data_IF_723691081533
#
_entry.id   IF_723691081533
#
_cell.length_a   1.000
_cell.length_b   1.000
_cell.length_c   1.000
_cell.angle_alpha   90.00
_cell.angle_beta   90.00
_cell.angle_gamma   90.00
#
_symmetry.space_group_name_H-M   'P 1'
#
loop_
_entity.id
_entity.type
_entity.pdbx_description
1 polymer ?
#
# COMPACT_ATOMS: atom_id res chain seq x y z
N UNK A 1 -3.60 35.04 66.16
CA UNK A 1 -4.08 33.51 66.03
C UNK A 1 -5.68 34.04 65.14
N UNK A 2 -4.85 34.04 63.33
CA UNK A 2 -6.21 33.65 62.52
C UNK A 2 -5.79 33.13 61.49
N UNK A 3 -7.41 32.37 61.64
CA UNK A 3 -7.37 31.16 61.05
C UNK A 3 -7.50 31.37 59.29
N UNK A 4 -6.73 29.92 58.52
CA UNK A 4 -7.04 30.08 57.30
C UNK A 4 -8.27 28.93 57.28
N UNK A 5 -9.00 29.69 56.31
CA UNK A 5 -10.11 28.80 55.51
C UNK A 5 -9.68 28.32 54.30
N UNK A 6 -9.20 27.70 53.51
CA UNK A 6 -8.66 27.22 52.10
C UNK A 6 -10.16 26.60 51.41
N UNK A 7 -11.43 27.28 50.65
CA UNK A 7 -12.07 26.64 49.91
C UNK A 7 -11.30 25.61 49.14
N UNK A 8 -11.69 24.41 49.11
CA UNK A 8 -11.60 23.38 48.03
C UNK A 8 -12.76 23.33 47.48
N UNK A 9 -12.65 23.88 46.10
CA UNK A 9 -13.90 23.34 44.94
C UNK A 9 -13.45 22.18 44.59
N UNK A 10 -13.99 20.89 45.02
CA UNK A 10 -13.86 19.86 44.07
C UNK A 10 -15.15 20.01 43.03
N UNK A 11 -14.62 20.51 41.79
CA UNK A 11 -15.48 20.12 40.93
C UNK A 11 -15.54 18.31 40.53
N UNK A 12 -16.31 17.84 41.05
CA UNK A 12 -16.90 16.93 40.74
C UNK A 12 -17.27 16.83 39.42
N UNK A 13 -16.37 16.23 38.44
CA UNK A 13 -16.85 15.92 37.22
C UNK A 13 -17.35 14.74 36.81
N UNK A 14 -18.74 14.33 36.58
CA UNK A 14 -19.77 13.47 36.33
C UNK A 14 -19.40 12.76 35.57
N UNK A 15 -18.57 11.74 35.56
CA UNK A 15 -18.21 10.76 34.37
C UNK A 15 -19.33 9.50 34.34
N UNK A 16 -20.26 10.46 33.10
CA UNK A 16 -21.26 9.31 33.21
C UNK A 16 -21.15 9.17 31.51
N UNK A 17 -21.57 7.24 31.37
CA UNK A 17 -21.33 7.04 30.29
C UNK A 17 -20.26 6.77 29.24
N UNK A 18 -19.70 6.51 29.59
CA UNK A 18 -17.97 6.34 29.11
C UNK A 18 -18.04 4.43 28.60
N UNK A 19 -19.12 4.38 27.52
CA UNK A 19 -18.48 2.98 26.25
C UNK A 19 -17.26 3.72 25.98
N UNK A 20 -16.24 3.17 26.17
CA UNK A 20 -14.80 4.00 25.28
C UNK A 20 -15.26 3.45 23.87
N UNK A 21 -15.08 3.98 22.95
CA UNK A 21 -14.71 3.77 21.27
C UNK A 21 -14.25 2.63 21.11
N UNK A 22 -13.06 1.86 21.79
CA UNK A 22 -12.34 1.08 21.87
C UNK A 22 -13.66 -0.24 22.04
N UNK A 23 -14.22 -0.50 23.00
CA UNK A 23 -15.56 -1.43 23.14
C UNK A 23 -16.73 -1.77 21.65
N UNK A 24 -16.75 -0.53 21.72
CA UNK A 24 -17.69 -0.28 20.54
C UNK A 24 -17.14 -0.47 19.07
N UNK A 25 -15.89 -0.28 18.97
CA UNK A 25 -15.24 -0.91 17.76
C UNK A 25 -15.16 -2.18 17.90
N UNK A 26 -14.66 -3.04 18.93
CA UNK A 26 -14.71 -4.40 19.34
C UNK A 26 -15.77 -5.20 18.84
N UNK A 27 -17.06 -4.59 19.14
CA UNK A 27 -18.15 -4.77 19.10
C UNK A 27 -18.94 -5.26 17.72
N UNK A 28 -18.51 -3.93 16.68
CA UNK A 28 -18.89 -3.11 15.69
C UNK A 28 -17.87 -4.36 14.51
N UNK A 29 -16.42 -4.43 14.83
CA UNK A 29 -16.04 -4.68 13.91
C UNK A 29 -15.76 -6.82 14.79
N UNK A 30 -16.42 -7.60 15.16
CA UNK A 30 -16.50 -8.83 15.41
C UNK A 30 -16.84 -9.58 14.37
N UNK A 31 -16.34 -9.22 13.29
CA UNK A 31 -16.92 -10.53 11.83
C UNK A 31 -15.38 -10.26 11.08
N UNK A 32 -15.74 -11.47 10.18
CA UNK A 32 -14.66 -11.29 9.11
C UNK A 32 -15.16 -11.13 7.56
N UNK A 33 -15.11 -9.96 6.51
CA UNK A 33 -15.93 -9.43 5.67
C UNK A 33 -15.83 -10.75 4.82
N UNK A 34 -14.66 -11.56 4.53
CA UNK A 34 -14.86 -12.72 3.63
C UNK A 34 -15.33 -13.38 3.89
N UNK A 35 -16.15 -14.23 5.07
CA UNK A 35 -16.51 -15.05 5.87
C UNK A 35 -18.04 -15.03 5.64
N UNK A 36 -18.92 -13.64 5.64
CA UNK A 36 -20.28 -12.96 6.12
C UNK A 36 -20.83 -13.38 4.13
N UNK A 37 -21.82 -13.54 4.63
CA UNK A 37 -23.03 -13.57 3.98
C UNK A 37 -23.30 -11.72 2.86
N UNK A 38 -24.06 -11.96 2.17
CA UNK A 38 -24.38 -10.46 1.32
C UNK A 38 -25.47 -10.17 2.22
N UNK A 39 -26.55 -10.70 3.15
CA UNK A 39 -27.34 -10.82 3.68
C UNK A 39 -26.76 -10.13 4.86
N UNK A 40 -25.75 -10.43 5.70
CA UNK A 40 -24.86 -9.92 7.02
C UNK A 40 -24.36 -8.37 6.44
N UNK A 41 -23.93 -8.51 5.44
CA UNK A 41 -22.58 -7.50 4.65
C UNK A 41 -23.65 -6.25 4.74
N UNK A 42 -25.03 -6.34 4.15
CA UNK A 42 -25.89 -5.29 4.53
C UNK A 42 -26.30 -4.70 5.71
N UNK A 43 -26.44 -5.31 6.58
CA UNK A 43 -26.87 -5.21 8.16
C UNK A 43 -25.76 -4.65 8.54
N UNK A 44 -24.50 -5.42 8.53
CA UNK A 44 -23.49 -4.96 9.30
C UNK A 44 -23.03 -2.99 8.62
N UNK A 45 -22.91 -3.32 7.45
CA UNK A 45 -22.78 -1.82 6.47
C UNK A 45 -23.40 -0.98 7.31
N UNK A 46 -25.20 -0.73 7.76
CA UNK A 46 -25.74 0.26 8.42
C UNK A 46 -24.99 0.22 9.86
N UNK A 47 -24.99 -0.51 10.28
CA UNK A 47 -23.59 -0.51 11.73
C UNK A 47 -22.58 0.65 11.73
N UNK A 48 -21.82 0.08 10.69
CA UNK A 48 -20.64 1.03 10.13
C UNK A 48 -20.96 2.30 9.74
N UNK A 49 -21.95 2.58 8.98
CA UNK A 49 -22.11 3.76 8.51
C UNK A 49 -22.54 4.74 9.53
N UNK A 50 -23.32 4.19 10.58
CA UNK A 50 -23.36 4.98 12.03
C UNK A 50 -22.46 5.06 12.62
N UNK A 51 -21.35 4.19 12.68
CA UNK A 51 -20.16 4.29 13.78
C UNK A 51 -19.33 5.84 12.80
N UNK A 52 -19.19 5.26 11.61
CA UNK A 52 -18.52 6.81 10.75
C UNK A 52 -19.25 7.95 10.74
N UNK A 53 -20.48 7.96 11.06
CA UNK A 53 -21.23 9.52 10.60
C UNK A 53 -21.07 10.34 12.84
N UNK A 54 -21.37 9.22 13.24
CA UNK A 54 -21.15 9.19 14.84
C UNK A 54 -19.55 10.02 14.81
N UNK A 55 -18.07 9.50 14.37
CA UNK A 55 -17.23 10.21 14.26
C UNK A 55 -17.44 11.08 13.61
N UNK A 56 -17.47 11.39 12.30
CA UNK A 56 -17.65 12.44 11.41
C UNK A 56 -18.35 13.94 12.00
N UNK A 57 -19.77 13.47 12.87
CA UNK A 57 -20.50 14.51 13.52
C UNK A 57 -19.61 15.34 14.29
N UNK A 58 -18.93 14.35 14.97
CA UNK A 58 -18.09 14.85 16.46
C UNK A 58 -16.73 14.57 16.37
N UNK A 59 -16.15 15.36 15.46
CA UNK A 59 -14.95 15.07 15.17
C UNK A 59 -13.84 15.94 16.66
N UNK A 60 -14.23 16.87 17.26
CA UNK A 60 -13.37 16.91 18.48
C UNK A 60 -13.08 16.18 19.42
N UNK A 61 -14.66 15.43 19.60
CA UNK A 61 -14.57 14.55 20.56
C UNK A 61 -14.14 12.75 19.91
N UNK A 62 -14.28 12.72 19.02
CA UNK A 62 -13.99 11.48 18.13
C UNK A 62 -12.38 10.66 17.38
N UNK A 63 -12.17 12.31 16.72
CA UNK A 63 -10.88 12.06 16.31
C UNK A 63 -9.05 11.81 17.15
N UNK A 64 -9.31 12.19 18.59
CA UNK A 64 -8.32 11.63 19.04
C UNK A 64 -8.55 10.21 19.70
N UNK A 65 -9.78 10.26 19.88
CA UNK A 65 -9.68 8.78 20.19
C UNK A 65 -9.92 7.53 18.99
N UNK A 66 -9.97 7.60 17.76
CA UNK A 66 -9.73 7.17 16.33
C UNK A 66 -8.29 6.93 16.20
N UNK A 67 -7.72 8.00 16.21
CA UNK A 67 -6.08 7.65 16.39
C UNK A 67 -5.98 6.43 17.61
N UNK A 68 -6.00 6.73 18.58
CA UNK A 68 -5.62 6.11 19.52
C UNK A 68 -5.81 4.64 19.41
N UNK A 69 -7.13 4.42 19.09
CA UNK A 69 -7.78 2.89 18.60
C UNK A 69 -6.61 2.33 17.43
N UNK A 70 -6.27 2.77 16.51
CA UNK A 70 -5.55 2.76 15.09
C UNK A 70 -4.09 2.36 15.69
N UNK A 71 -3.69 2.56 16.72
CA UNK A 71 -2.13 2.90 17.34
C UNK A 71 -1.82 1.43 17.91
N UNK A 72 -3.13 0.62 18.48
CA UNK A 72 -3.36 -0.89 19.03
C UNK A 72 -3.00 -1.32 18.22
N UNK A 73 -2.59 -2.86 18.82
CA UNK A 73 -3.01 -4.11 18.52
C UNK A 73 -4.51 -5.40 18.67
N UNK A 74 -5.41 -4.57 19.54
CA UNK A 74 -6.23 -5.67 19.76
C UNK A 74 -6.97 -5.19 19.20
N UNK A 75 -7.75 -4.94 18.06
CA UNK A 75 -9.37 -4.82 16.98
C UNK A 75 -8.35 -6.10 16.01
N UNK A 76 -10.21 -6.50 15.66
CA UNK A 76 -9.64 -7.27 14.25
C UNK A 76 -9.45 -6.72 13.28
N UNK A 77 -8.51 -7.35 12.44
CA UNK A 77 -7.72 -6.64 11.87
C UNK A 77 -8.38 -5.37 10.37
N UNK A 78 -9.90 -5.99 10.37
CA UNK A 78 -10.72 -5.62 9.24
C UNK A 78 -10.71 -4.01 9.91
N UNK A 79 -10.62 -3.69 11.24
CA UNK A 79 -10.95 -1.84 11.27
C UNK A 79 -9.47 -1.48 11.29
N UNK A 80 -8.48 -1.96 11.12
CA UNK A 80 -7.33 -1.18 10.49
C UNK A 80 -7.39 -0.33 9.03
N UNK A 81 -8.02 -1.48 8.23
CA UNK A 81 -8.25 -0.56 7.13
C UNK A 81 -9.24 0.56 7.36
N UNK A 82 -10.32 -0.32 7.86
CA UNK A 82 -11.48 1.19 7.54
C UNK A 82 -11.42 2.23 8.24
N UNK A 83 -11.02 2.27 9.63
CA UNK A 83 -10.56 3.19 10.59
C UNK A 83 -9.69 3.97 10.05
N UNK A 84 -9.24 3.16 9.25
CA UNK A 84 -7.94 4.30 8.61
C UNK A 84 -8.23 5.24 7.18
N UNK A 85 -9.51 4.10 6.53
CA UNK A 85 -9.90 4.97 5.24
C UNK A 85 -10.93 6.39 6.36
N UNK A 86 -11.70 5.99 7.29
CA UNK A 86 -12.40 7.01 7.86
C UNK A 86 -10.93 8.17 8.39
N UNK A 87 -10.36 7.96 8.91
CA UNK A 87 -9.23 8.96 9.63
C UNK A 87 -8.61 9.58 7.91
N UNK A 88 -8.36 9.04 6.97
CA UNK A 88 -8.09 9.55 5.46
C UNK A 88 -8.95 10.31 5.02
N UNK A 89 -10.05 10.39 5.51
CA UNK A 89 -11.58 10.71 5.42
C UNK A 89 -11.59 12.89 5.92
N UNK A 90 -11.04 12.46 7.30
CA UNK A 90 -11.41 13.41 8.35
C UNK A 90 -10.18 14.61 8.27
N UNK A 91 -9.11 14.28 7.66
CA UNK A 91 -8.00 14.97 8.32
C UNK A 91 -6.67 14.76 6.56
N UNK A 92 -6.12 15.58 6.49
CA UNK A 92 -5.15 15.53 5.41
C UNK A 92 -3.53 15.82 6.19
N UNK A 93 -3.56 15.78 7.68
CA UNK A 93 -2.27 15.82 7.94
C UNK A 93 -1.19 15.02 7.94
N UNK A 94 -0.02 15.04 7.96
CA UNK A 94 0.88 13.92 7.74
C UNK A 94 1.17 12.88 8.48
N UNK A 95 0.96 13.34 10.19
CA UNK A 95 0.87 12.52 10.75
C UNK A 95 -0.14 11.90 10.75
N UNK A 96 -1.32 11.77 10.37
CA UNK A 96 -2.60 11.23 10.49
C UNK A 96 -2.61 10.04 9.31
N UNK A 97 -1.61 10.77 8.01
CA UNK A 97 -1.33 9.61 7.16
C UNK A 97 -0.50 8.40 7.38
N UNK A 98 0.58 9.06 7.65
CA UNK A 98 1.53 8.45 8.57
C UNK A 98 0.77 7.03 9.15
N UNK A 99 -0.07 7.06 10.65
CA UNK A 99 -1.10 6.89 11.45
C UNK A 99 -1.51 5.68 10.41
N UNK A 100 -2.51 6.29 9.74
CA UNK A 100 -3.22 5.26 8.39
C UNK A 100 -2.41 4.02 7.78
N UNK A 101 -1.03 4.54 7.29
CA UNK A 101 -0.49 3.58 6.53
C UNK A 101 0.11 2.44 7.34
N UNK A 102 0.80 2.98 9.00
CA UNK A 102 0.94 1.73 9.73
C UNK A 102 -0.26 0.59 10.61
N UNK A 103 -1.27 1.43 10.54
CA UNK A 103 -2.57 0.96 10.79
C UNK A 103 -3.39 -0.22 9.56
N UNK A 104 -2.89 0.39 8.44
CA UNK A 104 -3.23 -0.23 7.15
C UNK A 104 -2.49 -1.62 7.15
N UNK A 105 -1.42 -1.47 7.66
CA UNK A 105 0.03 -2.87 7.70
C UNK A 105 -1.21 -4.12 8.19
N UNK A 106 -1.71 -3.58 9.06
CA UNK A 106 -2.07 -4.23 10.35
C UNK A 106 -3.37 -5.32 9.99
N UNK A 107 -4.21 -4.79 8.89
CA UNK A 107 -5.42 -5.43 8.22
C UNK A 107 -4.88 -6.84 7.54
N UNK A 108 -6.21 -7.74 7.58
CA UNK A 108 -5.69 -8.94 6.42
C UNK A 108 -6.36 -8.49 5.18
N UNK A 109 -5.44 -8.51 4.08
CA UNK A 109 -6.06 -8.45 2.94
C UNK A 109 -7.05 -9.04 2.10
N UNK A 110 -7.55 -10.01 2.80
CA UNK A 110 -8.53 -10.75 1.81
C UNK A 110 -9.97 -10.55 2.21
N UNK A 111 -9.81 -9.51 3.16
CA UNK A 111 -10.82 -8.75 3.68
C UNK A 111 -11.02 -7.61 3.22
N UNK A 112 -10.70 -7.03 2.40
CA UNK A 112 -10.51 -5.52 1.78
C UNK A 112 -10.66 -6.48 -0.10
N UNK A 113 -11.27 -5.18 -0.87
CA UNK A 113 -11.07 -5.12 -1.68
C UNK A 113 -9.49 -4.69 -2.60
N UNK A 114 -9.07 -5.63 -3.17
CA UNK A 114 -7.76 -5.52 -4.11
C UNK A 114 -7.07 -4.15 -4.52
N UNK A 115 -8.66 -3.84 -4.88
CA UNK A 115 -8.58 -2.59 -6.11
C UNK A 115 -8.19 -1.34 -5.56
N UNK A 116 -9.49 -1.51 -4.45
CA UNK A 116 -9.81 -0.46 -3.59
C UNK A 116 -8.35 -0.29 -2.61
N UNK A 117 -7.41 -1.34 -1.53
CA UNK A 117 -6.05 -1.69 -1.39
C UNK A 117 -4.92 -1.14 -2.18
N UNK A 118 -4.26 -1.42 -3.24
CA UNK A 118 -3.97 -1.04 -4.71
C UNK A 118 -4.13 0.72 -4.76
N UNK A 119 -5.33 0.97 -5.13
CA UNK A 119 -5.20 2.48 -5.25
C UNK A 119 -5.43 3.51 -4.07
N UNK A 120 -5.44 2.50 -2.99
CA UNK A 120 -5.15 3.51 -1.45
C UNK A 120 -3.63 3.70 -1.33
N UNK A 121 -2.93 2.71 -1.33
CA UNK A 121 -1.78 2.69 -1.10
C UNK A 121 -0.88 3.64 -1.91
N UNK A 122 -1.07 2.99 -3.29
CA UNK A 122 -0.98 4.19 -4.87
C UNK A 122 -0.76 5.71 -4.44
N UNK A 123 -1.98 5.91 -4.15
CA UNK A 123 -2.42 7.41 -3.99
C UNK A 123 -0.93 7.66 -3.12
N UNK A 124 -1.32 7.05 -1.61
CA UNK A 124 -0.34 8.03 -0.51
C UNK A 124 1.14 7.24 -1.00
N UNK A 125 2.14 6.76 -2.02
CA UNK A 125 2.68 6.50 -2.52
C UNK A 125 3.32 7.46 -3.27
N UNK A 126 2.49 7.83 -4.32
CA UNK A 126 2.58 9.21 -5.30
C UNK A 126 2.41 10.72 -4.11
N UNK A 127 1.87 11.02 -2.82
CA UNK A 127 1.84 11.55 -1.87
C UNK A 127 3.30 11.98 -0.94
N UNK A 128 4.17 10.94 -1.99
CA UNK A 128 5.77 10.68 -1.02
C UNK A 128 5.49 10.20 0.52
N UNK A 129 4.68 9.34 0.81
CA UNK A 129 4.37 8.29 2.12
C UNK A 129 5.73 6.89 1.44
N UNK A 130 5.97 6.61 2.91
CA UNK A 130 6.57 5.04 2.75
C UNK A 130 5.63 4.17 2.86
N UNK A 131 4.92 3.36 1.64
CA UNK A 131 4.01 2.50 1.95
C UNK A 131 4.53 1.01 1.99
N UNK A 132 5.74 0.94 2.20
CA UNK A 132 6.44 -0.38 1.95
C UNK A 132 5.72 -1.44 2.66
N UNK A 133 5.69 -1.33 3.58
CA UNK A 133 5.07 -2.20 5.07
C UNK A 133 4.21 -2.99 4.50
N UNK A 134 2.66 -2.54 4.30
CA UNK A 134 1.36 -2.84 3.96
C UNK A 134 1.71 -3.19 2.51
N UNK A 135 2.35 -2.92 1.57
CA UNK A 135 2.77 -2.98 0.15
C UNK A 135 3.21 -4.59 0.04
N UNK A 136 4.46 -5.16 0.34
CA UNK A 136 4.93 -6.04 0.65
C UNK A 136 3.78 -7.43 0.98
N UNK A 137 2.97 -7.01 2.07
CA UNK A 137 2.04 -8.32 2.22
C UNK A 137 1.08 -8.80 0.95
N UNK A 138 0.82 -8.40 -0.13
CA UNK A 138 0.36 -8.64 -1.55
C UNK A 138 1.09 -10.05 -1.56
N UNK A 139 2.23 -9.74 -1.45
CA UNK A 139 3.32 -10.91 -2.07
C UNK A 139 3.01 -12.33 -1.40
N UNK A 140 2.03 -12.36 -0.06
CA UNK A 140 1.75 -13.75 0.91
C UNK A 140 0.68 -13.81 0.57
N UNK A 141 -0.19 -13.21 -0.08
CA UNK A 141 -1.14 -13.57 -0.93
C UNK A 141 -1.81 -14.56 -2.26
N UNK A 142 -2.39 -15.57 -2.09
CA UNK A 142 -2.89 -16.42 -3.32
C UNK A 142 -3.47 -15.81 -4.31
N UNK A 143 -2.56 -15.55 -5.75
CA UNK A 143 -3.78 -15.13 -6.98
C UNK A 143 -3.94 -13.40 -6.91
N UNK A 144 -3.09 -12.78 -6.08
CA UNK A 144 -3.64 -11.29 -5.81
C UNK A 144 -3.28 -10.48 -7.28
N UNK A 145 -4.93 -10.19 -7.62
CA UNK A 145 -4.76 -9.34 -8.97
C UNK A 145 -6.57 -9.11 -8.55
N UNK A 146 -6.43 -8.10 -9.68
CA UNK A 146 -7.89 -6.82 -9.85
C UNK A 146 -8.26 -7.08 -11.33
N UNK A 147 -9.18 -6.95 -11.50
CA UNK A 147 -9.36 -6.85 -13.00
C UNK A 147 -9.86 -4.97 -13.06
N UNK A 148 -9.62 -4.64 -14.48
CA UNK A 148 -9.60 -3.27 -14.74
C UNK A 148 -10.96 -2.96 -15.85
N UNK A 149 -11.95 -3.01 -15.69
CA UNK A 149 -13.22 -3.59 -16.87
C UNK A 149 -12.92 -2.56 -18.13
N UNK A 150 -12.45 -1.06 -17.87
CA UNK A 150 -12.33 -0.10 -18.73
C UNK A 150 -10.94 -0.24 -19.36
N UNK A 151 -9.88 -1.18 -19.68
CA UNK A 151 -8.96 -1.77 -20.07
C UNK A 151 -9.12 -3.13 -20.57
N UNK A 152 -10.11 -4.01 -20.50
CA UNK A 152 -10.27 -5.50 -20.21
C UNK A 152 -9.11 -6.01 -19.56
N UNK A 153 -8.37 -6.07 -18.54
CA UNK A 153 -6.96 -5.67 -18.29
C UNK A 153 -7.24 -6.23 -17.06
N UNK A 154 -6.23 -7.21 -16.90
CA UNK A 154 -5.70 -7.82 -14.90
C UNK A 154 -4.69 -7.31 -14.76
N UNK A 155 -4.39 -6.47 -13.33
CA UNK A 155 -3.70 -5.92 -13.26
C UNK A 155 -3.40 -7.16 -11.86
N UNK A 156 -1.96 -7.80 -12.27
CA UNK A 156 -1.64 -8.90 -11.33
C UNK A 156 -0.79 -8.47 -10.50
N UNK A 157 -0.04 -9.07 -9.34
CA UNK A 157 0.42 -8.89 -7.96
C UNK A 157 1.74 -8.44 -8.68
N UNK A 158 2.46 -9.04 -9.51
CA UNK A 158 3.98 -7.33 -9.65
C UNK A 158 3.73 -6.54 -10.50
N UNK A 159 2.76 -6.12 -10.82
CA UNK A 159 2.04 -4.50 -11.14
C UNK A 159 1.83 -3.93 -10.39
N UNK A 160 0.75 -4.42 -9.29
CA UNK A 160 0.35 -3.87 -8.20
C UNK A 160 1.60 -3.71 -7.43
N UNK A 161 2.45 -4.36 -6.85
CA UNK A 161 3.91 -4.01 -6.28
C UNK A 161 4.44 -3.08 -6.86
N UNK A 162 4.40 -3.19 -8.42
CA UNK A 162 5.15 -2.23 -8.99
C UNK A 162 4.41 -0.60 -8.70
N UNK A 163 3.45 -0.23 -8.82
CA UNK A 163 2.58 0.70 -8.96
C UNK A 163 2.68 0.87 -7.23
N UNK A 164 2.33 0.58 -6.07
CA UNK A 164 2.79 0.82 -4.72
C UNK A 164 4.20 1.27 -4.63
N UNK A 165 5.28 0.70 -5.08
CA UNK A 165 6.85 0.76 -4.83
C UNK A 165 7.38 1.97 -5.44
N UNK A 166 6.86 2.12 -7.12
CA UNK A 166 7.69 3.13 -7.61
C UNK A 166 7.74 4.16 -7.53
N UNK A 167 6.62 5.08 -6.76
CA UNK A 167 6.29 6.55 -6.57
C UNK A 167 6.95 6.95 -5.79
N UNK A 168 7.87 6.20 -4.21
CA UNK A 168 7.97 6.34 -3.67
C UNK A 168 9.70 6.41 -4.03
N UNK A 169 10.30 6.88 -3.38
CA UNK A 169 12.11 6.48 -2.76
C UNK A 169 12.64 5.08 -2.95
N UNK A 170 13.23 4.88 -3.73
CA UNK A 170 14.09 3.25 -3.59
C UNK A 170 14.69 2.56 -2.32
N UNK A 171 15.01 3.89 -1.85
CA UNK A 171 15.73 2.93 -0.40
C UNK A 171 14.95 2.45 0.69
N UNK A 172 13.26 3.00 0.56
CA UNK A 172 12.32 2.44 1.64
C UNK A 172 12.01 1.02 1.21
N UNK A 173 12.40 0.33 0.03
CA UNK A 173 11.89 -0.91 -0.28
C UNK A 173 12.97 -1.76 -1.31
N UNK A 174 14.13 -1.50 -1.93
CA UNK A 174 15.08 -2.13 -2.59
C UNK A 174 15.45 -3.40 -1.92
N UNK A 175 16.19 -3.01 -0.37
CA UNK A 175 16.55 -3.37 0.47
C UNK A 175 15.66 -4.75 1.30
N UNK A 176 14.56 -4.00 1.53
CA UNK A 176 13.38 -5.00 2.26
C UNK A 176 13.13 -6.30 0.75
N UNK A 177 12.75 -6.08 -0.62
CA UNK A 177 12.34 -7.08 -1.35
C UNK A 177 13.57 -7.54 -1.37
N UNK A 178 14.43 -7.38 -1.53
CA UNK A 178 16.06 -8.30 -1.62
C UNK A 178 15.87 -9.39 -0.63
N UNK A 179 15.70 -8.69 0.75
CA UNK A 179 15.83 -9.63 2.20
C UNK A 179 15.16 -10.19 2.02
N UNK A 180 13.24 -10.27 1.43
CA UNK A 180 12.55 -11.58 1.50
C UNK A 180 12.37 -12.08 0.46
N UNK A 181 13.11 -12.07 -0.60
CA UNK A 181 13.11 -12.81 -1.52
C UNK A 181 12.77 -14.23 -1.65
N UNK A 182 13.97 -14.76 -0.54
CA UNK A 182 13.97 -16.24 -0.37
C UNK A 182 12.47 -16.99 0.46
N UNK A 183 12.46 -15.36 0.99
CA UNK A 183 11.21 -16.18 2.12
C UNK A 183 9.66 -16.50 1.38
N UNK A 184 9.93 -15.82 0.34
CA UNK A 184 8.31 -15.54 -0.53
C UNK A 184 8.14 -16.79 -1.55
N UNK A 185 7.04 -17.18 -2.13
CA UNK A 185 6.96 -18.40 -3.23
C UNK A 185 7.36 -18.08 -4.36
N UNK A 186 7.44 -19.04 -5.55
CA UNK A 186 8.25 -18.40 -6.77
C UNK A 186 7.17 -17.25 -7.46
N UNK A 187 5.93 -17.20 -7.48
CA UNK A 187 5.19 -16.34 -8.15
C UNK A 187 5.18 -14.83 -7.47
N UNK A 188 5.75 -14.96 -6.33
CA UNK A 188 6.20 -13.79 -5.78
C UNK A 188 7.73 -13.24 -6.01
N UNK A 189 8.48 -13.84 -6.07
CA UNK A 189 9.85 -13.70 -5.89
C UNK A 189 9.78 -13.28 -7.74
N UNK A 190 8.79 -13.41 -8.85
CA UNK A 190 8.42 -12.73 -10.28
C UNK A 190 8.17 -11.68 -9.82
N UNK A 191 7.08 -11.46 -8.66
CA UNK A 191 6.67 -9.78 -8.66
C UNK A 191 7.93 -8.98 -8.00
N UNK A 192 8.82 -9.68 -6.96
CA UNK A 192 9.78 -8.67 -7.01
C UNK A 192 10.88 -8.65 -7.89
N UNK A 193 11.03 -9.68 -8.50
CA UNK A 193 12.01 -9.34 -9.97
C UNK A 193 11.21 -8.31 -10.92
N UNK A 194 9.48 -8.35 -11.17
CA UNK A 194 9.22 -7.03 -11.48
C UNK A 194 9.51 -6.33 -11.11
N UNK A 195 9.41 -5.68 -9.85
CA UNK A 195 9.41 -4.32 -9.20
C UNK A 195 10.88 -3.90 -9.11
N UNK A 196 11.59 -4.40 -9.11
CA UNK A 196 13.37 -4.45 -8.97
C UNK A 196 13.57 -3.83 -10.41
N UNK A 197 12.84 -4.74 -11.59
CA UNK A 197 13.48 -4.66 -13.05
C UNK A 197 13.07 -3.31 -13.34
N UNK A 198 11.49 -2.84 -12.72
CA UNK A 198 11.19 -1.46 -13.00
C UNK A 198 11.89 -0.43 -12.66
N UNK A 199 12.15 -0.46 -11.33
CA UNK A 199 13.05 0.20 -10.35
C UNK A 199 14.18 1.13 -11.19
N UNK A 200 15.25 -0.13 -11.80
CA UNK A 200 15.79 0.55 -12.59
C UNK A 200 17.48 0.76 -11.16
N UNK A 201 17.68 0.06 -10.06
CA UNK A 201 18.83 0.91 -9.53
C UNK A 201 20.11 -0.11 -9.47
N UNK A 202 21.27 0.23 -8.96
CA UNK A 202 22.32 -0.89 -9.55
C UNK A 202 22.40 -1.89 -8.44
N UNK A 203 21.69 -1.42 -7.18
CA UNK A 203 21.78 -2.75 -6.47
C UNK A 203 20.55 -4.02 -6.89
N UNK A 204 19.40 -3.15 -7.24
CA UNK A 204 18.29 -4.30 -8.18
C UNK A 204 18.92 -4.87 -9.17
N UNK A 205 20.18 -4.30 -9.90
CA UNK A 205 20.73 -4.54 -11.44
C UNK A 205 21.46 -6.22 -10.68
N UNK A 206 21.89 -5.77 -10.09
CA UNK A 206 23.41 -6.65 -9.09
C UNK A 206 22.40 -7.84 -8.68
N UNK A 207 21.35 -7.55 -7.83
CA UNK A 207 20.34 -8.64 -7.26
C UNK A 207 19.87 -9.52 -8.31
N UNK A 208 19.68 -8.97 -9.37
CA UNK A 208 18.68 -9.43 -10.45
C UNK A 208 19.58 -10.57 -11.03
N UNK A 209 20.98 -9.93 -11.54
CA UNK A 209 21.94 -10.92 -12.25
C UNK A 209 22.47 -11.68 -11.54
N UNK A 210 22.45 -11.48 -9.94
CA UNK A 210 23.20 -12.48 -9.07
C UNK A 210 22.23 -14.21 -9.09
N UNK A 211 20.52 -13.80 -9.59
CA UNK A 211 19.22 -15.05 -9.46
C UNK A 211 19.90 -16.06 -10.52
N UNK A 212 20.23 -15.82 -11.74
CA UNK A 212 20.62 -16.29 -12.53
C UNK A 212 21.42 -17.71 -12.63
N UNK A 213 22.51 -17.22 -11.56
CA UNK A 213 24.10 -18.20 -11.66
C UNK A 213 23.34 -18.82 -10.22
N UNK A 214 22.43 -18.65 -9.40
CA UNK A 214 21.97 -19.25 -8.34
C UNK A 214 20.97 -20.50 -8.60
N UNK A 215 21.77 -22.13 -8.63
CA UNK A 215 21.33 -23.23 -9.09
C UNK A 215 20.03 -23.72 -7.92
N UNK A 216 20.27 -22.60 -6.53
CA UNK A 216 19.23 -23.12 -5.29
C UNK A 216 17.77 -22.50 -5.71
N UNK A 217 17.43 -21.09 -6.94
CA UNK A 217 16.57 -20.54 -6.70
C UNK A 217 15.35 -20.97 -8.38
N UNK A 218 14.38 -21.50 -8.17
CA UNK A 218 13.50 -22.07 -8.31
C UNK A 218 13.47 -21.65 -10.17
N UNK A 219 13.62 -22.57 -11.23
CA UNK A 219 14.49 -22.54 -12.84
C UNK A 219 12.89 -21.86 -13.21
N UNK A 220 12.00 -21.78 -13.24
CA UNK A 220 10.75 -20.92 -13.62
C UNK A 220 11.15 -19.15 -13.46
N UNK A 221 11.61 -19.19 -12.11
CA UNK A 221 11.88 -17.59 -11.39
C UNK A 221 13.55 -17.42 -12.20
N UNK A 222 14.54 -18.18 -11.90
CA UNK A 222 15.37 -18.31 -13.05
C UNK A 222 15.48 -17.60 -14.90
N UNK A 223 14.95 -18.20 -15.03
CA UNK A 223 14.05 -17.89 -16.46
C UNK A 223 13.50 -16.51 -16.77
N UNK A 224 12.56 -16.49 -15.58
CA UNK A 224 12.08 -15.31 -15.47
C UNK A 224 12.70 -13.83 -15.43
N UNK A 225 13.86 -14.11 -14.90
CA UNK A 225 14.30 -13.24 -14.60
C UNK A 225 15.76 -12.74 -15.40
N UNK A 226 15.93 -14.39 -16.35
CA UNK A 226 16.83 -13.97 -17.25
C UNK A 226 16.31 -13.17 -18.63
N UNK A 227 14.60 -13.63 -18.86
CA UNK A 227 14.06 -12.65 -19.69
C UNK A 227 13.83 -11.54 -19.93
N UNK A 228 13.27 -10.87 -18.70
CA UNK A 228 13.18 -9.82 -18.50
C UNK A 228 14.36 -8.43 -18.76
N UNK A 229 15.35 -8.65 -17.86
CA UNK A 229 16.79 -8.60 -18.05
C UNK A 229 17.31 -8.32 -19.82
N UNK A 230 17.23 -8.96 -20.88
CA UNK A 230 17.29 -9.35 -21.90
C UNK A 230 16.42 -8.58 -22.89
N UNK A 231 15.57 -7.94 -22.33
CA UNK A 231 14.17 -6.37 -23.15
C UNK A 231 15.63 -5.68 -23.64
N UNK A 232 14.94 -5.47 -24.77
CA UNK A 232 15.71 -4.13 -25.85
C UNK A 232 14.53 -3.64 -26.12
N UNK A 233 14.57 -2.38 -26.32
CA UNK A 233 13.96 -1.41 -27.26
C UNK A 233 13.99 -1.78 -28.80
N UNK A 234 12.63 -1.88 -29.28
CA UNK A 234 12.78 -1.76 -30.86
C UNK A 234 13.09 -0.76 -31.28
N UNK A 235 13.33 -0.70 -32.83
CA UNK A 235 14.31 0.47 -33.54
C UNK A 235 12.64 1.32 -33.46
N UNK A 236 11.52 1.34 -33.70
CA UNK A 236 10.66 2.53 -33.80
C UNK A 236 10.32 2.99 -31.87
N UNK A 237 10.82 2.48 -31.18
CA UNK A 237 10.73 2.42 -29.58
C UNK A 237 11.65 3.53 -29.12
N UNK A 238 13.09 3.19 -29.68
CA UNK A 238 14.36 4.10 -29.57
C UNK A 238 13.97 5.21 -30.17
N UNK A 239 13.85 5.09 -31.32
CA UNK A 239 12.94 6.66 -32.20
C UNK A 239 12.47 7.60 -31.27
N UNK A 240 11.36 6.89 -30.38
CA UNK A 240 10.51 8.07 -30.31
C UNK A 240 10.82 8.58 -28.37
N UNK A 241 11.80 7.41 -27.49
CA UNK A 241 12.63 7.64 -26.62
C UNK A 241 13.63 8.46 -27.10
N UNK A 242 14.55 8.20 -28.14
CA UNK A 242 15.60 9.47 -28.46
C UNK A 242 15.26 11.13 -29.24
N UNK A 243 13.71 11.26 -29.45
CA UNK A 243 13.27 11.94 -29.51
C UNK A 243 12.63 12.73 -28.13
N UNK A 244 12.48 12.25 -27.01
CA UNK A 244 12.51 12.89 -25.60
C UNK A 244 13.47 13.20 -24.93
N UNK A 245 13.81 14.35 -24.14
CA UNK A 245 14.71 14.60 -23.06
C UNK A 245 14.45 13.83 -22.05
N UNK A 246 15.39 13.44 -21.12
CA UNK A 246 15.16 12.94 -19.82
C UNK A 246 14.78 13.11 -18.87
N UNK A 247 13.84 14.34 -18.79
CA UNK A 247 13.46 15.25 -17.73
C UNK A 247 11.75 14.99 -18.48
N UNK A 248 11.37 14.64 -19.47
CA UNK A 248 10.06 13.96 -20.15
C UNK A 248 9.83 12.65 -19.89
N UNK A 249 10.86 11.85 -20.11
CA UNK A 249 10.94 10.38 -19.55
C UNK A 249 10.76 10.53 -18.33
N UNK A 250 11.45 11.13 -17.68
CA UNK A 250 11.08 11.39 -16.19
C UNK A 250 9.71 11.78 -15.76
N UNK A 251 9.12 12.67 -16.10
CA UNK A 251 7.32 13.13 -16.39
C UNK A 251 6.65 12.21 -16.24
N UNK A 252 6.99 11.52 -17.52
CA UNK A 252 6.05 10.54 -18.20
C UNK A 252 6.08 9.31 -17.51
N UNK A 253 7.18 8.79 -16.71
CA UNK A 253 7.18 7.91 -16.00
C UNK A 253 6.46 8.33 -14.69
N UNK A 254 6.39 9.42 -13.69
CA UNK A 254 5.82 10.04 -13.06
C UNK A 254 4.45 9.98 -13.43
N UNK A 255 3.97 10.42 -14.38
CA UNK A 255 2.47 10.26 -14.33
C UNK A 255 1.72 8.32 -15.14
N UNK A 256 2.39 8.03 -15.16
CA UNK A 256 1.93 6.27 -15.62
C UNK A 256 1.73 5.99 -14.43
N UNK A 257 2.48 6.17 -13.49
CA UNK A 257 2.50 5.59 -12.33
C UNK A 257 0.83 5.91 -11.60
N UNK A 258 0.28 6.55 -11.68
CA UNK A 258 -0.71 7.21 -11.33
C UNK A 258 -2.16 6.81 -12.02
N UNK A 259 -1.94 5.77 -13.24
CA UNK A 259 -2.53 5.07 -13.87
C UNK A 259 -2.75 4.00 -14.19
N UNK A 260 -4.05 3.11 -13.72
CA UNK A 260 -4.34 1.66 -13.99
C UNK A 260 -4.61 1.04 -15.35
N UNK A 261 -3.77 1.65 -16.27
CA UNK A 261 -3.87 1.19 -17.71
C UNK A 261 -3.15 0.21 -18.17
N UNK A 262 -3.49 -0.69 -19.59
CA UNK A 262 -2.47 -1.47 -20.37
C UNK A 262 -1.56 -0.06 -21.21
N UNK A 263 -2.15 1.17 -21.72
CA UNK A 263 -1.41 2.25 -22.52
C UNK A 263 -0.35 2.30 -21.16
N UNK A 264 -0.28 2.58 -20.05
CA UNK A 264 -0.01 3.76 -18.52
C UNK A 264 1.46 2.64 -18.52
N UNK A 265 1.22 1.21 -18.52
CA UNK A 265 1.96 -0.34 -18.31
C UNK A 265 3.38 0.12 -19.48
N UNK A 266 2.24 0.25 -20.89
CA UNK A 266 3.24 0.16 -21.78
C UNK A 266 4.55 1.13 -22.08
N UNK A 267 3.96 2.40 -21.65
CA UNK A 267 4.57 3.16 -21.19
C UNK A 267 5.98 3.37 -20.64
N UNK A 268 5.40 2.75 -19.27
CA UNK A 268 6.10 2.83 -18.35
C UNK A 268 7.42 1.49 -18.58
N UNK A 269 6.86 0.21 -19.18
CA UNK A 269 7.96 -0.40 -19.91
C UNK A 269 9.07 0.27 -21.08
N UNK A 270 8.35 0.90 -21.87
CA UNK A 270 8.99 2.16 -22.73
C UNK A 270 10.35 2.61 -21.91
N UNK A 271 9.49 3.53 -21.08
CA UNK A 271 10.96 4.51 -20.15
C UNK A 271 11.59 3.65 -19.44
N UNK A 272 11.45 2.01 -18.68
CA UNK A 272 12.19 1.39 -18.06
C UNK A 272 13.49 0.82 -18.89
N UNK A 273 12.94 0.62 -20.03
CA UNK A 273 14.12 0.27 -21.38
C UNK A 273 14.83 1.07 -21.82
N UNK A 274 14.30 2.19 -21.51
CA UNK A 274 14.84 3.52 -21.90
C UNK A 274 16.39 3.82 -20.79
N UNK A 275 15.41 3.77 -19.87
CA UNK A 275 16.56 4.14 -18.56
C UNK A 275 17.74 3.31 -18.24
N UNK A 276 17.30 1.80 -18.43
CA UNK A 276 18.31 0.35 -18.37
C UNK A 276 19.56 1.16 -19.65
N UNK A 277 18.94 0.98 -20.49
CA UNK A 277 20.12 1.33 -21.63
C UNK A 277 21.13 2.31 -21.51
N UNK A 278 21.01 3.10 -20.34
CA UNK A 278 21.28 4.53 -19.72
C UNK A 278 22.89 3.91 -18.52
N UNK A 279 21.85 3.55 -17.67
CA UNK A 279 22.41 2.75 -16.63
C UNK A 279 22.87 1.82 -16.61
N UNK A 280 24.30 2.35 -16.97
CA UNK A 280 25.66 1.13 -16.63
C UNK A 280 26.13 1.04 -15.30
N UNK A 281 25.38 -0.05 -14.63
CA UNK A 281 25.98 -0.11 -13.04
C UNK A 281 27.37 -0.35 -13.39
N UNK A 282 28.43 -0.30 -12.43
CA UNK A 282 29.60 -1.14 -12.02
C UNK A 282 28.99 -2.55 -11.75
#
# INVERSE_FOLDING_TARGET
MKFIQILCFTLLTTYAYGQTLSNEVDSIYNFKPSKITENEKRRIGTVLDKFWEKVKNDTTRFLQQLRAELQTNKHKPFFYYDGSSLLLSLTNSIADKELAIEAIAKCDVDDISREIYVKTLNRLANEGFNVTKPSIKILYEDNFSFFIPQHAMTFNQGYCLTYLLLPQKNVNYVDTLIKIFASVKPEAQESIITTLWFDCTCKGDQFLNSIYADTKIDKSVREYAKKIMGYKLREHQQEYVNAMSKDQLDSLRKEVLTLFSDEAIGLLDLTTRARRKENKCP
#
